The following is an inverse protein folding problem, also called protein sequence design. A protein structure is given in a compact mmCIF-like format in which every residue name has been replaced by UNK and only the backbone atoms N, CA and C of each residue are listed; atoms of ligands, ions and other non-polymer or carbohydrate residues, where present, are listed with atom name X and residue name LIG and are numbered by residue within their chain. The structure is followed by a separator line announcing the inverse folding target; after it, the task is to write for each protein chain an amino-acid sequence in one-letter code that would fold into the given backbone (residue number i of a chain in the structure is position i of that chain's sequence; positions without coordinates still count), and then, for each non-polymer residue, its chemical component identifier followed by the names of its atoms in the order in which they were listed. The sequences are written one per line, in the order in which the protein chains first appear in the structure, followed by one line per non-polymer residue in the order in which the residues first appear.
data_IF_448274930494
#
_entry.id   IF_448274930494
#
_cell.length_a   1.000
_cell.length_b   1.000
_cell.length_c   1.000
_cell.angle_alpha   90.00
_cell.angle_beta   90.00
_cell.angle_gamma   90.00
#
_symmetry.space_group_name_H-M   'P 1'
#
loop_
_entity.id
_entity.type
_entity.pdbx_description
1 polymer ?
#
# COMPACT_ATOMS: atom_id res chain seq x y z
N UNK A 1 10.48 20.05 -37.51
CA UNK A 1 10.50 21.08 -36.16
C UNK A 1 9.31 20.98 -35.32
N UNK A 2 8.69 19.58 -35.13
CA UNK A 2 8.00 19.37 -33.84
C UNK A 2 8.41 18.92 -32.72
N UNK A 3 9.80 18.59 -32.46
CA UNK A 3 10.97 18.04 -31.44
C UNK A 3 10.79 18.74 -30.56
N UNK A 4 11.45 20.58 -30.96
CA UNK A 4 11.79 21.35 -30.37
C UNK A 4 10.89 21.87 -29.46
N UNK A 5 9.70 22.03 -30.13
CA UNK A 5 8.74 22.59 -29.13
C UNK A 5 8.42 21.39 -27.65
N UNK A 6 8.42 20.38 -27.96
CA UNK A 6 7.76 19.74 -26.62
C UNK A 6 9.24 19.49 -25.45
N UNK A 7 10.28 19.39 -26.15
CA UNK A 7 11.20 19.68 -25.52
C UNK A 7 11.26 21.45 -24.17
N UNK A 8 11.24 22.03 -24.87
CA UNK A 8 10.81 23.31 -24.62
C UNK A 8 9.59 23.90 -23.45
N UNK A 9 8.81 22.93 -23.43
CA UNK A 9 7.46 23.16 -23.18
C UNK A 9 7.70 22.25 -21.80
N UNK A 10 8.37 21.33 -21.34
CA UNK A 10 8.82 20.46 -20.55
C UNK A 10 9.89 21.09 -19.71
N UNK A 11 11.00 22.13 -20.18
CA UNK A 11 11.92 22.68 -19.11
C UNK A 11 11.12 23.88 -18.84
N UNK A 12 10.39 24.71 -18.83
CA UNK A 12 9.48 25.69 -18.84
C UNK A 12 7.82 24.97 -17.92
N UNK A 13 7.95 24.06 -17.53
CA UNK A 13 7.02 23.48 -16.99
C UNK A 13 7.84 22.62 -15.08
N UNK A 14 8.99 22.64 -15.66
CA UNK A 14 10.25 22.55 -14.58
C UNK A 14 10.10 23.71 -14.06
N UNK A 15 10.39 24.86 -14.53
CA UNK A 15 10.58 26.18 -13.85
C UNK A 15 9.77 26.79 -13.21
N UNK A 16 8.30 26.39 -13.20
CA UNK A 16 7.76 26.98 -12.47
C UNK A 16 7.27 26.14 -11.59
N UNK A 17 7.73 25.10 -11.10
CA UNK A 17 7.43 24.34 -9.98
C UNK A 17 8.31 25.08 -8.95
N UNK A 18 9.10 25.76 -9.62
CA UNK A 18 10.55 26.54 -8.24
C UNK A 18 9.84 27.72 -7.76
N UNK A 19 9.46 28.21 -8.13
CA UNK A 19 8.44 29.74 -8.22
C UNK A 19 7.77 29.96 -6.75
N UNK A 20 7.10 28.98 -6.11
CA UNK A 20 6.54 29.21 -4.45
C UNK A 20 7.81 29.13 -3.56
N UNK A 21 8.05 29.26 -3.39
CA UNK A 21 9.20 29.19 -2.38
C UNK A 21 9.02 30.47 -1.05
N UNK A 22 7.87 30.44 -0.32
CA UNK A 22 7.03 31.03 0.06
C UNK A 22 8.11 31.42 1.30
N UNK A 23 8.47 32.23 1.69
CA UNK A 23 9.06 32.45 3.44
C UNK A 23 8.60 32.70 4.32
N UNK A 24 8.96 32.22 5.78
CA UNK A 24 8.16 31.86 6.80
C UNK A 24 7.37 30.67 8.02
N UNK A 25 8.07 29.92 7.96
CA UNK A 25 7.47 29.10 9.17
C UNK A 25 8.77 28.03 8.82
N UNK A 26 9.65 27.00 10.23
CA UNK A 26 10.65 26.47 10.38
C UNK A 26 10.26 24.98 9.03
N UNK A 27 10.43 25.11 8.20
CA UNK A 27 9.92 24.27 7.38
C UNK A 27 10.62 22.83 7.96
N UNK A 28 9.70 21.77 7.71
CA UNK A 28 9.95 20.27 8.19
C UNK A 28 10.89 20.06 6.65
N UNK A 29 12.51 19.82 7.17
CA UNK A 29 13.21 19.51 6.18
C UNK A 29 12.82 18.32 5.36
N UNK A 30 11.94 17.27 6.37
CA UNK A 30 11.16 15.81 5.21
C UNK A 30 10.19 16.08 3.96
N UNK A 31 9.54 17.35 4.62
CA UNK A 31 8.21 18.14 3.57
C UNK A 31 8.46 19.35 3.27
N UNK A 32 9.57 19.29 2.11
CA UNK A 32 10.32 20.81 1.56
C UNK A 32 8.51 21.78 0.84
N UNK A 33 8.19 20.67 0.09
CA UNK A 33 6.22 20.48 -0.69
C UNK A 33 5.26 20.94 -0.26
N UNK A 34 5.36 21.11 1.26
CA UNK A 34 4.16 20.75 2.18
C UNK A 34 3.27 21.63 1.72
N UNK A 35 3.41 22.98 1.18
CA UNK A 35 1.98 22.97 0.57
C UNK A 35 1.16 22.80 -0.64
N UNK A 36 1.90 22.17 -1.52
CA UNK A 36 1.57 21.34 -2.75
C UNK A 36 0.89 20.06 -1.96
N UNK A 37 2.12 18.85 -1.32
CA UNK A 37 1.36 18.17 -0.88
C UNK A 37 0.03 18.24 -0.09
N UNK A 38 -0.23 18.90 0.78
CA UNK A 38 -1.69 19.62 1.71
C UNK A 38 -2.55 19.50 -0.07
N UNK A 39 -2.46 20.41 -0.72
CA UNK A 39 -3.38 21.01 -1.79
C UNK A 39 -3.69 19.09 -2.77
N UNK A 40 -2.25 18.20 -2.88
CA UNK A 40 -2.42 16.95 -3.06
C UNK A 40 -3.56 15.98 -2.35
N UNK A 41 -3.02 16.03 -1.09
CA UNK A 41 -4.08 15.32 0.18
C UNK A 41 -5.49 15.71 -0.08
N UNK A 42 -5.80 16.67 -0.25
CA UNK A 42 -7.01 17.17 -0.12
C UNK A 42 -7.74 16.99 -0.76
N UNK A 43 -7.16 16.54 -2.71
CA UNK A 43 -8.13 16.56 -3.75
C UNK A 43 -8.32 14.64 -3.76
N UNK A 44 -7.00 14.09 -3.17
CA UNK A 44 -7.27 12.68 -2.72
C UNK A 44 -8.36 12.33 -2.15
N UNK A 45 -8.57 13.41 -0.68
CA UNK A 45 -9.45 12.78 0.36
C UNK A 45 -10.87 13.27 0.27
N UNK A 46 -10.65 14.05 -1.20
CA UNK A 46 -12.11 14.82 -1.76
C UNK A 46 -12.77 13.73 -2.65
N UNK A 47 -11.62 13.15 -3.60
CA UNK A 47 -12.25 12.26 -4.77
C UNK A 47 -12.43 10.81 -3.35
N UNK A 48 -11.98 10.66 -2.41
CA UNK A 48 -12.25 9.00 -1.46
C UNK A 48 -14.06 9.34 -1.15
N UNK A 49 -13.80 10.60 -0.29
CA UNK A 49 -15.55 10.65 0.07
C UNK A 49 -16.16 10.67 -0.91
N UNK A 50 -16.17 11.26 -1.90
CA UNK A 50 -17.41 11.06 -2.81
C UNK A 50 -17.26 10.44 -4.14
N UNK A 51 -16.18 9.27 -4.07
CA UNK A 51 -16.07 8.06 -5.01
C UNK A 51 -15.82 6.73 -3.96
N UNK A 52 -14.82 6.81 -4.11
CA UNK A 52 -13.77 5.60 -3.60
C UNK A 52 -14.55 4.82 -2.19
N UNK A 53 -14.76 5.97 -1.07
CA UNK A 53 -15.21 5.59 0.36
C UNK A 53 -16.78 5.13 0.02
N UNK A 54 -17.73 5.82 -0.67
CA UNK A 54 -18.97 4.89 -1.09
C UNK A 54 -19.16 3.55 -1.62
N UNK A 55 -18.14 3.41 -2.97
CA UNK A 55 -18.05 2.51 -3.54
C UNK A 55 -17.40 1.00 -2.76
N UNK A 56 -16.80 1.37 -1.99
CA UNK A 56 -15.73 0.51 -1.13
C UNK A 56 -16.79 -0.09 -0.04
N UNK A 57 -17.61 0.70 0.18
CA UNK A 57 -18.68 0.83 1.27
C UNK A 57 -19.48 -0.43 1.24
N UNK A 58 -19.97 -0.24 -0.29
CA UNK A 58 -21.37 -0.93 -1.34
C UNK A 58 -20.20 -2.51 -1.74
N UNK A 59 -19.38 -2.82 -2.26
CA UNK A 59 -18.51 -3.68 -2.08
C UNK A 59 -18.42 -4.52 -0.77
N UNK A 60 -17.91 -3.85 0.32
CA UNK A 60 -17.40 -4.47 1.50
C UNK A 60 -19.58 -5.00 1.83
N UNK A 61 -20.47 -4.11 1.83
CA UNK A 61 -21.53 -4.47 2.25
C UNK A 61 -22.22 -5.29 1.49
N UNK A 62 -22.35 -5.69 0.21
CA UNK A 62 -22.88 -6.31 -0.76
C UNK A 62 -21.92 -7.51 -1.00
N UNK A 63 -20.81 -7.56 -1.31
CA UNK A 63 -20.27 -8.70 -1.73
C UNK A 63 -19.86 -9.61 -0.12
N UNK A 64 -20.53 -11.01 -0.68
CA UNK A 64 -19.26 -12.20 0.64
C UNK A 64 -18.29 -11.96 0.97
N UNK A 65 -18.04 -11.97 1.99
CA UNK A 65 -16.73 -11.84 2.99
C UNK A 65 -15.71 -13.03 2.12
N UNK A 66 -16.41 -13.97 1.60
CA UNK A 66 -15.32 -15.39 1.02
C UNK A 66 -14.70 -14.66 -0.38
N UNK A 67 -15.92 -14.24 -0.90
CA UNK A 67 -15.09 -13.68 -2.29
C UNK A 67 -14.11 -12.69 -2.35
N UNK A 68 -14.55 -11.47 -1.54
CA UNK A 68 -13.96 -10.23 -0.91
C UNK A 68 -11.93 -11.16 -0.50
N UNK A 69 -12.15 -11.60 0.36
CA UNK A 69 -11.11 -12.99 0.56
C UNK A 69 -10.27 -13.53 -0.82
N UNK A 70 -10.91 -13.77 -1.33
CA UNK A 70 -10.66 -14.46 -2.58
C UNK A 70 -9.68 -13.58 -3.99
N UNK A 71 -10.55 -12.39 -3.47
CA UNK A 71 -10.26 -10.80 -4.12
C UNK A 71 -8.62 -10.60 -3.93
N UNK A 72 -9.04 -9.89 -2.82
CA UNK A 72 -7.16 -9.79 -1.77
C UNK A 72 -6.17 -10.54 -2.09
N UNK A 73 -7.07 -12.20 -1.52
CA UNK A 73 -5.50 -12.90 -2.09
C UNK A 73 -5.23 -13.22 -3.04
N UNK A 74 -5.77 -13.26 -4.27
CA UNK A 74 -5.48 -13.14 -5.85
C UNK A 74 -4.60 -11.96 -5.84
N UNK A 75 -5.25 -10.69 -5.78
CA UNK A 75 -4.02 -9.83 -5.97
C UNK A 75 -2.62 -9.55 -5.05
N UNK A 76 -2.94 -10.05 -3.70
CA UNK A 76 -1.84 -10.86 -2.81
C UNK A 76 -0.87 -11.59 -3.56
N UNK A 77 -1.13 -12.57 -4.28
CA UNK A 77 -0.88 -13.77 -5.25
C UNK A 77 0.52 -12.87 -5.81
N UNK A 78 -0.32 -12.01 -6.88
CA UNK A 78 0.44 -11.10 -8.32
C UNK A 78 1.63 -10.15 -7.32
N UNK A 79 1.29 -10.09 -5.99
CA UNK A 79 1.93 -9.06 -5.11
C UNK A 79 3.47 -9.76 -4.64
N UNK A 80 3.45 -11.31 -4.13
CA UNK A 80 4.13 -12.23 -3.60
C UNK A 80 5.05 -12.34 -5.14
N UNK A 81 4.79 -12.70 -6.03
CA UNK A 81 5.53 -12.75 -7.21
C UNK A 81 6.63 -11.21 -7.51
N UNK A 82 6.24 -10.07 -7.75
CA UNK A 82 6.83 -9.44 -7.63
C UNK A 82 7.95 -8.83 -6.60
N UNK A 83 7.37 -9.44 -5.22
CA UNK A 83 8.19 -9.15 -3.78
C UNK A 83 9.57 -9.95 -4.12
N UNK A 84 9.01 -11.30 -4.58
CA UNK A 84 10.15 -12.69 -4.51
C UNK A 84 10.95 -11.74 -5.45
N UNK A 85 11.40 -11.19 -6.28
CA UNK A 85 12.10 -10.26 -7.30
C UNK A 85 12.84 -9.54 -6.62
N UNK A 86 12.07 -8.82 -5.89
CA UNK A 86 12.37 -7.71 -4.49
C UNK A 86 13.32 -8.07 -3.63
N UNK A 87 13.02 -9.28 -3.19
CA UNK A 87 13.67 -9.66 -1.64
C UNK A 87 15.19 -10.40 -2.63
N UNK A 88 15.24 -10.59 -4.00
CA UNK A 88 16.44 -11.46 -4.34
C UNK A 88 17.26 -10.53 -4.74
N UNK A 89 16.81 -8.72 -5.45
CA UNK A 89 17.51 -8.10 -5.83
C UNK A 89 17.97 -7.12 -4.14
N UNK A 90 17.79 -7.02 -3.30
CA UNK A 90 17.79 -7.41 -1.69
C UNK A 90 19.13 -7.68 -1.35
N UNK A 91 19.33 -9.17 -1.76
CA UNK A 91 19.69 -9.81 -1.55
C UNK A 91 19.28 -11.25 0.05
N UNK A 92 18.18 -11.02 0.49
CA UNK A 92 16.76 -11.65 1.03
C UNK A 92 16.81 -12.84 0.99
N UNK A 93 17.88 -13.65 1.07
CA UNK A 93 17.49 -15.09 0.28
C UNK A 93 15.97 -15.68 1.07
N UNK A 94 16.39 -15.38 2.23
CA UNK A 94 15.09 -16.47 2.86
C UNK A 94 13.44 -15.95 2.64
N UNK A 95 13.84 -14.76 2.79
CA UNK A 95 12.06 -13.78 2.13
C UNK A 95 11.93 -14.22 0.70
N UNK A 96 12.92 -14.07 -0.64
CA UNK A 96 12.97 -14.44 -1.50
C UNK A 96 12.25 -16.01 -2.09
N UNK A 97 12.61 -16.98 -1.43
CA UNK A 97 12.61 -18.91 -1.03
C UNK A 97 11.04 -18.86 -0.77
N UNK A 98 10.23 -17.51 0.47
CA UNK A 98 9.13 -17.62 0.99
C UNK A 98 8.07 -16.81 -0.11
N UNK A 99 8.31 -15.78 -0.39
CA UNK A 99 7.81 -15.08 -1.00
C UNK A 99 7.56 -15.98 -2.83
N UNK A 100 8.47 -16.66 -3.37
CA UNK A 100 8.42 -17.52 -4.24
C UNK A 100 7.00 -18.76 -3.90
N UNK A 101 7.75 -19.64 -2.78
CA UNK A 101 6.94 -20.77 -2.39
C UNK A 101 5.51 -20.03 -2.36
N UNK A 102 5.04 -18.94 -2.07
CA UNK A 102 3.91 -18.66 -1.69
C UNK A 102 3.13 -18.39 -3.13
N UNK A 103 4.03 -17.83 -3.79
CA UNK A 103 3.58 -17.34 -5.30
C UNK A 103 3.02 -18.85 -6.08
N UNK A 104 4.11 -20.23 -6.27
CA UNK A 104 3.34 -21.02 -6.74
C UNK A 104 2.72 -21.56 -6.17
N UNK A 105 2.71 -22.04 -4.48
CA UNK A 105 1.96 -22.98 -3.83
C UNK A 105 0.26 -22.19 -3.78
N UNK A 106 0.11 -21.11 -3.92
CA UNK A 106 -0.92 -20.40 -4.18
C UNK A 106 -1.47 -20.50 -5.68
N UNK A 107 -0.74 -20.05 -6.73
CA UNK A 107 -1.17 -20.10 -8.12
C UNK A 107 -1.80 -21.55 -8.43
N UNK A 108 -0.75 -22.91 -7.96
CA UNK A 108 -1.10 -23.78 -8.57
C UNK A 108 -2.05 -24.71 -8.05
N UNK A 109 -2.18 -24.76 -6.36
CA UNK A 109 -3.08 -25.39 -5.51
C UNK A 109 -4.41 -24.33 -5.33
N UNK A 110 -3.79 -23.04 -4.58
CA UNK A 110 -5.36 -22.13 -4.37
C UNK A 110 -5.62 -21.87 -5.54
N UNK A 111 -5.99 -21.88 -6.69
CA UNK A 111 -6.55 -21.32 -7.77
C UNK A 111 -6.50 -19.89 -8.26
N UNK A 112 -5.22 -19.77 -8.92
CA UNK A 112 -4.34 -18.86 -9.77
C UNK A 112 -4.20 -17.38 -8.24
N UNK A 113 -4.76 -18.02 -6.78
CA UNK A 113 -3.83 -17.46 -5.83
C UNK A 113 -5.23 -17.33 -5.13
N UNK A 114 -6.76 -17.35 -5.41
CA UNK A 114 -7.84 -16.71 -4.70
C UNK A 114 -8.38 -17.73 -3.14
N UNK A 115 -7.56 -18.94 -3.14
CA UNK A 115 -7.27 -19.61 -1.97
C UNK A 115 -5.69 -19.30 -1.50
N UNK A 116 -5.55 -18.56 -0.21
CA UNK A 116 -4.12 -18.44 -0.02
C UNK A 116 -3.49 -19.83 1.20
N UNK A 117 -3.78 -21.10 0.46
CA UNK A 117 -2.72 -22.51 0.82
C UNK A 117 -1.30 -21.89 1.09
N UNK A 118 -0.64 -21.50 1.08
CA UNK A 118 0.91 -21.01 1.43
C UNK A 118 1.02 -20.38 2.73
N UNK A 119 -0.18 -20.03 3.45
CA UNK A 119 -0.59 -19.02 4.80
C UNK A 119 -0.93 -20.73 5.74
N UNK A 120 -1.49 -21.47 5.18
CA UNK A 120 -1.90 -22.13 5.81
C UNK A 120 -0.87 -23.39 5.97
N UNK A 121 0.33 -23.70 5.26
CA UNK A 121 1.55 -24.48 5.23
C UNK A 121 2.57 -23.37 6.07
N UNK A 122 2.28 -22.32 6.65
CA UNK A 122 2.63 -20.97 7.32
C UNK A 122 4.02 -20.72 7.04
N UNK A 123 3.79 -20.46 5.81
CA UNK A 123 4.71 -19.77 4.67
C UNK A 123 4.73 -18.41 5.23
N UNK A 124 5.92 -17.38 5.25
CA UNK A 124 5.62 -16.21 5.91
C UNK A 124 5.49 -15.30 4.23
N UNK A 125 4.78 -14.27 4.61
CA UNK A 125 4.88 -12.96 3.80
C UNK A 125 5.49 -11.88 3.54
N UNK A 126 6.17 -11.87 2.61
CA UNK A 126 7.19 -10.60 2.95
C UNK A 126 7.08 -9.65 1.68
N UNK A 127 6.33 -8.21 2.33
CA UNK A 127 5.72 -7.37 1.31
C UNK A 127 6.95 -6.23 0.74
N UNK A 128 7.47 -6.75 -0.57
CA UNK A 128 8.90 -5.61 -0.79
C UNK A 128 9.05 -4.99 -2.02
N UNK A 129 8.78 -3.99 -2.47
CA UNK A 129 8.70 -3.19 -3.99
C UNK A 129 10.29 -2.38 -4.04
N UNK A 130 10.17 -1.72 -5.45
CA UNK A 130 11.57 -1.42 -5.93
C UNK A 130 11.98 -0.46 -5.12
N UNK A 131 10.91 0.62 -4.70
CA UNK A 131 11.34 1.64 -3.84
C UNK A 131 12.24 1.38 -2.74
N UNK A 132 11.85 0.16 -1.78
CA UNK A 132 12.68 -0.11 -0.99
C UNK A 132 13.63 -1.21 -1.42
N UNK A 133 14.28 -1.95 -2.57
CA UNK A 133 15.37 -2.55 -3.25
C UNK A 133 15.96 -1.22 -3.22
N UNK A 134 15.68 0.32 -3.89
CA UNK A 134 16.13 1.45 -4.25
C UNK A 134 16.95 2.11 -2.72
N UNK A 135 16.42 1.92 -1.68
CA UNK A 135 16.49 2.05 -0.24
C UNK A 135 17.67 1.53 0.52
N UNK A 136 17.65 -0.43 0.36
CA UNK A 136 18.55 -0.98 0.80
C UNK A 136 19.70 -0.64 -0.17
N UNK A 137 19.72 -0.67 -1.07
CA UNK A 137 21.23 0.02 -2.45
C UNK A 137 21.44 1.11 -1.93
N UNK A 138 20.92 2.14 -0.73
CA UNK A 138 21.16 3.13 -0.21
C UNK A 138 21.18 4.26 -0.90
N UNK A 139 20.27 4.36 -1.75
CA UNK A 139 19.17 5.73 -2.21
C UNK A 139 18.24 5.98 -1.12
N UNK A 140 18.39 7.45 -0.93
CA UNK A 140 18.27 7.90 0.17
C UNK A 140 16.69 8.71 -0.56
N UNK A 141 15.80 8.38 0.56
CA UNK A 141 14.44 8.88 0.33
C UNK A 141 14.18 10.00 -0.24
N UNK A 142 14.50 11.35 -0.15
CA UNK A 142 14.30 12.28 -1.06
C UNK A 142 13.58 13.16 0.06
N UNK A 143 12.74 13.63 -0.62
CA UNK A 143 11.36 14.66 0.21
C UNK A 143 10.08 14.11 0.28
N UNK A 144 9.16 14.38 0.49
CA UNK A 144 7.93 13.89 0.78
C UNK A 144 6.58 14.10 -0.39
N UNK A 145 6.12 13.36 -0.76
CA UNK A 145 5.48 13.56 -1.91
C UNK A 145 3.99 12.91 -1.90
N UNK A 146 3.08 13.71 -1.93
CA UNK A 146 1.68 13.29 -2.26
C UNK A 146 1.31 12.99 -3.18
N UNK A 147 1.27 11.74 -4.12
CA UNK A 147 1.03 12.19 -5.52
C UNK A 147 -0.40 12.12 -5.72
N UNK A 148 -1.18 12.62 -6.68
CA UNK A 148 -2.68 12.19 -6.81
C UNK A 148 -2.89 11.23 -7.19
N UNK A 149 -4.05 10.88 -6.96
CA UNK A 149 -4.48 9.57 -7.32
C UNK A 149 -3.89 8.44 -6.28
N UNK A 150 -3.03 8.26 -6.10
CA UNK A 150 -1.52 7.77 -5.54
C UNK A 150 -1.27 7.31 -4.09
N UNK A 151 -1.45 8.05 -3.43
CA UNK A 151 -1.41 9.10 -2.05
C UNK A 151 0.20 9.37 -1.87
N UNK A 152 0.51 8.91 -0.49
CA UNK A 152 1.80 9.26 0.32
C UNK A 152 3.01 8.37 -0.47
N UNK A 153 3.92 9.25 -0.37
CA UNK A 153 5.22 8.91 -1.52
C UNK A 153 6.61 9.46 -0.93
N UNK A 154 7.97 8.88 -1.53
CA UNK A 154 8.79 10.03 -1.25
C UNK A 154 9.21 10.33 -2.45
N UNK A 155 10.21 11.19 -2.87
CA UNK A 155 11.02 11.00 -4.28
C UNK A 155 11.40 9.92 -5.04
N UNK A 156 12.26 8.89 -3.90
CA UNK A 156 12.53 7.76 -4.39
C UNK A 156 11.36 6.94 -5.16
N UNK A 157 10.90 6.66 -4.24
CA UNK A 157 9.71 6.00 -4.67
C UNK A 157 8.69 6.57 -5.59
N UNK A 158 8.40 7.94 -6.01
CA UNK A 158 7.86 7.63 -6.88
C UNK A 158 8.44 7.44 -8.43
N UNK A 159 10.23 7.61 -8.82
CA UNK A 159 10.99 7.52 -9.29
C UNK A 159 11.24 5.84 -10.15
N UNK A 160 10.19 5.04 -8.64
CA UNK A 160 10.55 3.68 -8.96
C UNK A 160 9.37 3.00 -9.48
N UNK A 161 7.89 4.06 -9.26
CA UNK A 161 6.67 3.59 -9.69
C UNK A 161 7.14 3.36 -11.46
N UNK A 162 7.98 4.04 -12.41
CA UNK A 162 7.42 3.40 -13.88
C UNK A 162 7.74 2.20 -14.05
N UNK A 163 9.06 1.60 -12.81
CA UNK A 163 9.92 0.19 -13.14
C UNK A 163 8.58 -0.82 -12.81
N UNK A 164 7.96 -0.49 -11.69
CA UNK A 164 7.17 -1.21 -10.60
C UNK A 164 5.81 -1.37 -12.05
N UNK A 165 5.12 -0.92 -12.31
CA UNK A 165 4.36 -0.92 -13.35
C UNK A 165 4.65 -1.48 -14.14
N UNK A 166 5.83 -1.40 -14.92
CA UNK A 166 6.35 -1.80 -16.28
C UNK A 166 6.45 -3.60 -15.94
N UNK A 167 7.44 -3.82 -14.55
CA UNK A 167 7.16 -5.52 -14.23
C UNK A 167 5.73 -5.98 -13.37
N UNK A 168 4.95 -4.83 -13.30
CA UNK A 168 3.31 -6.02 -12.55
C UNK A 168 2.62 -6.64 -13.55
N UNK A 169 2.80 -8.01 -13.10
CA UNK A 169 2.49 -8.87 -13.42
C UNK A 169 0.86 -8.57 -14.46
N UNK A 170 0.07 -7.78 -13.65
CA UNK A 170 -1.42 -7.10 -13.93
C UNK A 170 -0.98 -6.41 -15.73
N UNK A 171 -0.24 -5.59 -15.60
CA UNK A 171 0.25 -4.58 -16.74
C UNK A 171 0.94 -5.72 -17.62
N UNK A 172 1.47 -6.51 -17.46
CA UNK A 172 2.19 -7.64 -18.41
C UNK A 172 1.30 -8.08 -18.81
N UNK A 173 0.89 -8.77 -19.02
CA UNK A 173 -0.34 -10.16 -18.92
C UNK A 173 -1.65 -9.83 -19.31
N UNK A 174 -2.21 -8.87 -18.55
CA UNK A 174 -3.68 -8.32 -18.46
C UNK A 174 -4.27 -7.54 -20.06
N UNK A 175 -4.77 -7.83 -20.75
CA UNK A 175 -5.72 -7.17 -22.11
C UNK A 175 -5.45 -5.62 -21.26
N UNK A 176 -5.29 -5.03 -22.53
CA UNK A 176 -5.38 -3.18 -22.65
C UNK A 176 -7.31 -3.11 -21.91
N UNK A 177 -8.29 -3.59 -22.76
CA UNK A 177 -9.48 -3.74 -22.65
C UNK A 177 -9.94 -3.24 -21.55
N UNK A 178 -9.23 -4.91 -20.43
CA UNK A 178 -9.53 -5.36 -19.00
C UNK A 178 -9.21 -4.67 -17.66
N UNK A 179 -7.55 -4.29 -18.17
CA UNK A 179 -6.43 -4.05 -17.05
C UNK A 179 -7.32 -2.86 -16.58
N UNK A 180 -7.87 -1.87 -16.94
CA UNK A 180 -8.28 -0.38 -15.55
C UNK A 180 -9.17 -1.45 -14.90
N UNK A 181 -10.51 -1.90 -15.53
CA UNK A 181 -10.97 -2.30 -14.77
C UNK A 181 -10.82 -3.42 -13.47
N UNK A 182 -9.88 -3.96 -13.71
CA UNK A 182 -8.80 -5.34 -12.57
C UNK A 182 -7.78 -3.81 -11.38
N UNK A 183 -7.61 -2.74 -12.13
CA UNK A 183 -6.93 -1.75 -11.29
C UNK A 183 -8.08 -0.92 -10.32
N UNK A 184 -9.31 -0.82 -11.13
CA UNK A 184 -10.08 -0.26 -10.06
C UNK A 184 -11.12 -0.88 -9.33
N UNK A 185 -11.19 -2.61 -9.53
CA UNK A 185 -10.98 -3.65 -8.36
C UNK A 185 -9.98 -3.48 -7.21
N UNK A 186 -9.22 -3.61 -7.66
CA UNK A 186 -7.99 -3.52 -6.24
C UNK A 186 -8.06 -2.27 -5.84
N UNK A 187 -8.32 -1.38 -6.58
CA UNK A 187 -8.25 -0.27 -5.36
C UNK A 187 -9.33 -0.40 -4.62
N UNK A 188 -10.44 -0.52 -4.80
CA UNK A 188 -12.16 -0.59 -4.24
C UNK A 188 -11.65 -1.97 -3.28
N UNK A 189 -11.31 -2.74 -3.44
CA UNK A 189 -10.98 -4.06 -2.60
C UNK A 189 -10.22 -3.62 -1.24
N UNK A 190 -8.52 -3.30 -1.64
CA UNK A 190 -7.85 -2.29 -0.94
C UNK A 190 -8.56 -1.43 0.14
N UNK A 191 -9.32 -0.16 -0.85
CA UNK A 191 -10.14 0.45 0.19
C UNK A 191 -11.03 0.31 1.19
N UNK A 192 -11.76 -1.00 0.79
CA UNK A 192 -12.92 -1.54 1.77
C UNK A 192 -12.45 -1.82 2.26
N UNK A 193 -11.04 -2.57 2.66
CA UNK A 193 -9.92 -3.21 3.94
C UNK A 193 -9.27 -2.38 4.88
N UNK A 194 -9.53 -1.22 4.20
CA UNK A 194 -9.06 0.13 5.04
C UNK A 194 -10.45 1.21 5.72
N UNK A 195 -11.22 0.13 5.46
CA UNK A 195 -12.42 1.20 5.77
C UNK A 195 -12.63 1.84 7.23
N UNK A 196 -12.42 0.31 8.56
CA UNK A 196 -12.05 0.48 9.75
C UNK A 196 -10.95 1.47 10.32
N UNK A 197 -9.59 0.85 9.52
CA UNK A 197 -8.80 2.22 10.29
C UNK A 197 -9.00 3.67 9.43
N UNK A 198 -9.44 3.75 8.60
CA UNK A 198 -9.69 5.23 8.29
C UNK A 198 -10.78 6.09 9.20
N UNK A 199 -11.53 5.00 9.37
CA UNK A 199 -12.37 5.74 10.55
C UNK A 199 -11.86 6.25 11.70
N UNK A 200 -10.74 4.98 12.13
CA UNK A 200 -10.37 4.95 13.41
C UNK A 200 -9.28 7.15 13.50
N UNK A 201 -8.63 6.94 12.45
CA UNK A 201 -8.17 8.06 11.75
C UNK A 201 -8.40 9.10 11.97
N UNK A 202 -9.80 9.43 10.95
CA UNK A 202 -10.54 10.43 11.16
C UNK A 202 -11.11 10.81 12.68
N UNK A 203 -11.11 9.81 13.12
CA UNK A 203 -11.46 10.78 15.13
C UNK A 203 -10.20 10.94 15.89
N UNK A 204 -8.98 10.11 15.33
CA UNK A 204 -8.20 10.65 16.36
C UNK A 204 -6.92 11.80 15.81
N UNK A 205 -7.28 12.09 14.14
CA UNK A 205 -5.75 12.97 13.97
C UNK A 205 -6.24 14.37 13.97
N UNK A 206 -5.88 15.29 14.68
CA UNK A 206 -6.10 16.78 14.30
C UNK A 206 -5.60 16.84 13.14
N UNK A 207 -4.55 16.96 12.95
CA UNK A 207 -4.11 16.79 11.50
C UNK A 207 -3.53 15.61 10.54
N UNK A 208 -4.78 15.58 9.71
CA UNK A 208 -4.87 13.98 9.13
C UNK A 208 -3.51 14.07 8.09
N UNK A 209 -3.13 15.12 7.24
CA UNK A 209 -2.25 15.31 6.68
C UNK A 209 -0.85 14.82 7.53
N UNK A 210 -0.46 15.96 8.40
CA UNK A 210 0.52 14.90 8.80
C UNK A 210 0.89 13.79 9.61
N UNK A 211 -0.24 13.67 10.30
CA UNK A 211 -0.46 12.09 10.44
C UNK A 211 0.00 11.09 9.65
N UNK A 212 -0.69 11.33 8.21
CA UNK A 212 -0.39 10.42 7.21
C UNK A 212 0.77 10.47 6.46
N UNK A 213 1.51 11.67 6.41
CA UNK A 213 2.96 11.69 6.29
C UNK A 213 3.92 10.15 7.25
N UNK A 214 3.74 11.10 8.29
CA UNK A 214 4.74 10.79 9.63
C UNK A 214 4.84 9.14 9.28
N UNK A 215 3.31 9.18 9.68
CA UNK A 215 2.87 6.95 9.57
C UNK A 215 3.71 6.69 8.07
N UNK A 216 3.72 7.27 6.78
CA UNK A 216 4.14 6.84 5.81
C UNK A 216 5.71 6.47 5.74
N UNK A 217 6.29 7.74 6.27
CA UNK A 217 7.28 7.77 6.02
C UNK A 217 7.75 7.25 7.66
N UNK A 218 7.51 6.81 9.00
CA UNK A 218 7.87 5.80 9.50
C UNK A 218 7.91 4.17 9.31
N UNK A 219 7.04 4.15 8.69
CA UNK A 219 6.70 2.41 7.95
C UNK A 219 7.55 2.38 7.12
N UNK A 220 8.11 3.28 5.95
CA UNK A 220 8.69 3.10 4.83
C UNK A 220 10.44 3.05 5.67
N UNK A 221 10.79 3.59 6.41
CA UNK A 221 11.98 3.82 7.28
C UNK A 221 11.89 2.15 8.13
N UNK A 222 11.11 1.77 8.53
CA UNK A 222 11.05 0.23 9.34
C UNK A 222 11.23 -1.03 8.46
N UNK A 223 10.83 -0.61 6.96
CA UNK A 223 10.68 -1.37 6.23
C UNK A 223 11.83 -1.87 5.06
N UNK A 224 12.41 -0.66 5.30
CA UNK A 224 14.12 -0.70 4.51
C UNK A 224 15.13 -1.18 5.56
N UNK A 225 15.24 -0.63 6.44
CA UNK A 225 15.94 -0.83 7.79
C UNK A 225 15.36 -1.78 8.24
N UNK A 226 16.20 -3.56 8.62
CA UNK A 226 15.89 -5.08 8.97
C UNK A 226 15.01 -4.68 9.76
N UNK A 227 14.16 -5.09 10.30
CA UNK A 227 13.76 -5.59 12.26
C UNK A 227 14.49 -5.30 12.89
N UNK A 228 15.63 -7.25 12.80
CA UNK A 228 16.24 -7.36 13.59
C UNK A 228 17.30 -7.17 14.35
N UNK A 229 17.58 -5.96 13.46
CA UNK A 229 18.81 -4.74 14.17
C UNK A 229 18.17 -3.10 15.14
N UNK A 230 17.15 -3.20 15.09
CA UNK A 230 16.60 -1.94 15.93
C UNK A 230 15.80 -1.93 16.61
N UNK A 231 15.77 -2.25 17.85
CA UNK A 231 14.75 -2.60 19.25
C UNK A 231 13.74 -1.48 19.07
N UNK A 232 14.18 -0.17 18.81
CA UNK A 232 13.62 1.12 18.73
C UNK A 232 12.50 1.33 17.89
N UNK A 233 11.88 -0.10 16.69
CA UNK A 233 10.96 0.46 15.82
C UNK A 233 9.64 -0.43 16.31
N UNK A 234 8.75 -0.01 16.43
CA UNK A 234 7.47 -0.28 16.96
C UNK A 234 6.91 -1.04 15.61
N UNK A 235 6.38 -2.29 16.51
CA UNK A 235 6.37 -3.61 15.80
C UNK A 235 5.34 -3.22 14.72
N UNK A 236 5.12 -4.03 13.49
CA UNK A 236 3.78 -3.49 12.47
C UNK A 236 2.43 -3.19 12.88
N UNK A 237 1.38 -2.71 13.06
CA UNK A 237 0.24 -2.90 13.37
C UNK A 237 -0.58 -4.18 12.91
N UNK A 238 -1.26 -5.18 13.93
CA UNK A 238 -1.45 -6.51 13.38
C UNK A 238 -2.09 -6.21 12.05
N UNK A 239 -1.94 -7.44 11.80
CA UNK A 239 -2.76 -7.66 10.19
C UNK A 239 -3.94 -8.33 10.30
N UNK A 240 -4.84 -7.16 10.39
CA UNK A 240 -6.67 -7.48 10.77
C UNK A 240 -6.90 -8.58 9.90
N UNK A 241 -6.81 -9.25 8.83
CA UNK A 241 -6.74 -10.86 8.33
C UNK A 241 -6.77 -11.78 9.27
N UNK A 242 -5.90 -11.75 10.45
CA UNK A 242 -5.99 -12.70 11.45
C UNK A 242 -6.06 -12.56 12.56
N UNK A 243 -7.62 -11.84 12.53
CA UNK A 243 -8.01 -11.79 13.80
C UNK A 243 -8.96 -13.43 13.83
N UNK A 244 -8.72 -14.55 15.00
CA UNK A 244 -9.55 -15.53 15.02
C UNK A 244 -11.20 -15.15 15.53
N UNK A 245 -12.22 -16.10 14.64
CA UNK A 245 -13.18 -15.69 14.71
C UNK A 245 -13.81 -15.59 16.31
N UNK A 246 -14.05 -14.67 16.52
CA UNK A 246 -14.72 -13.97 17.87
C UNK A 246 -15.46 -15.55 18.57
N UNK A 247 -14.29 -15.65 19.60
CA UNK A 247 -14.77 -16.76 20.50
C UNK A 247 -16.26 -16.20 21.13
N UNK A 248 -17.15 -17.36 20.49
CA UNK A 248 -18.74 -17.89 21.70
C UNK A 248 -18.72 -17.39 22.47
N UNK A 249 -19.12 -16.12 22.86
CA UNK A 249 -19.37 -16.36 24.38
C UNK A 249 -19.66 -17.18 25.28
N UNK A 250 -18.81 -17.46 26.31
CA UNK A 250 -18.90 -18.55 27.31
C UNK A 250 -19.81 -19.00 27.44
N UNK A 251 -20.83 -19.48 27.41
CA UNK A 251 -22.20 -19.82 27.93
C UNK A 251 -22.74 -19.70 29.66
N UNK A 252 -23.84 -19.24 30.02
CA UNK A 252 -23.93 -18.31 31.07
C UNK A 252 -24.42 -19.87 31.82
N UNK A 253 -24.03 -19.82 32.98
CA UNK A 253 -24.47 -20.86 34.03
C UNK A 253 -25.64 -20.62 34.23
N UNK A 254 -26.35 -22.00 34.46
CA UNK A 254 -27.66 -22.45 34.68
C UNK A 254 -28.02 -21.72 35.84
N UNK A 255 -29.30 -21.32 35.85
CA UNK A 255 -29.61 -20.79 37.21
C UNK A 255 -30.08 -22.07 38.24
N UNK A 256 -30.05 -22.07 39.84
CA UNK A 256 -30.14 -23.02 40.66
C UNK A 256 -31.42 -23.65 40.90
N UNK A 257 -31.64 -24.97 40.55
CA UNK A 257 -33.42 -25.29 41.08
C UNK A 257 -33.83 -24.74 42.05
N UNK A 258 -35.18 -24.24 42.02
CA UNK A 258 -35.86 -23.59 43.07
C UNK A 258 -36.52 -25.15 43.93
N UNK A 259 -36.57 -24.45 45.11
CA UNK A 259 -36.89 -25.61 46.50
C UNK A 259 -37.98 -25.08 46.63
#
# INVERSE_FOLDING_TARGET
MKLASARGLVLVSLLAVGGCATTGEARNPRDPWEPFNRHAYNFNEGLDRILLKPVATLYRDKVPPLMRTGVANFFGNISDGWSAVNSLLQGRLPEFEENLARFHVNTMFGVFGIFDVASDLNIERHKEDFGQTLGRWGVPAGPYLMLPFLGPSTLRDTAALPIERRYNLIHRYWPESGRDAVYVVQAVDKRANLLRVGNVLEEAALDKYSFTRDAYLQRRRAEINDRDDNPDVPPPLPDESKEPAAAEPAGQPAPPPAR
#
